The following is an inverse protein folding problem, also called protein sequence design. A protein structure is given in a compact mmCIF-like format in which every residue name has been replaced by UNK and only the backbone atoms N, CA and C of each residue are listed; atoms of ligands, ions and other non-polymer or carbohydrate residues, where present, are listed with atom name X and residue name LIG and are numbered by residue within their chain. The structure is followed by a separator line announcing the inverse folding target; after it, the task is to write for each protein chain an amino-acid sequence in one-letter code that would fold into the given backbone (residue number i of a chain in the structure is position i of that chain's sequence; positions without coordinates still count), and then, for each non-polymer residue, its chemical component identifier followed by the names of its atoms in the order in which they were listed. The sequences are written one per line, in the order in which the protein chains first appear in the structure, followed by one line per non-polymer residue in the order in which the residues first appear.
data_IF_923720916240
#
_entry.id   IF_923720916240
#
_cell.length_a   1.000
_cell.length_b   1.000
_cell.length_c   1.000
_cell.angle_alpha   90.00
_cell.angle_beta   90.00
_cell.angle_gamma   90.00
#
_symmetry.space_group_name_H-M   'P 1'
#
loop_
_entity.id
_entity.type
_entity.pdbx_description
1 polymer ?
#
# COMPACT_ATOMS: atom_id res chain seq x y z
N UNK A 1 5.26 -5.63 11.02
CA UNK A 1 6.26 -4.36 10.16
C UNK A 1 6.15 -2.91 11.05
N UNK A 2 7.48 -2.57 10.94
CA UNK A 2 7.53 -1.57 11.45
C UNK A 2 8.32 -0.18 10.49
N UNK A 3 8.03 1.32 10.61
CA UNK A 3 8.47 2.06 10.40
C UNK A 3 8.52 3.53 11.21
N UNK A 4 9.36 3.77 11.28
CA UNK A 4 9.49 5.50 12.75
C UNK A 4 9.81 6.77 11.38
N UNK A 5 9.26 7.55 11.76
CA UNK A 5 9.77 8.73 11.05
C UNK A 5 10.05 9.96 12.62
N UNK A 6 11.25 10.44 12.08
CA UNK A 6 12.06 11.35 12.97
C UNK A 6 12.12 12.61 12.81
N UNK A 7 12.10 13.83 13.42
CA UNK A 7 12.63 14.87 12.77
C UNK A 7 13.09 16.08 14.46
N UNK A 8 14.24 16.45 13.82
CA UNK A 8 15.10 17.31 14.88
C UNK A 8 14.43 19.06 14.43
N UNK A 9 13.27 19.12 14.06
CA UNK A 9 12.86 20.68 13.88
C UNK A 9 12.55 21.04 15.16
N UNK A 10 12.47 22.47 15.30
CA UNK A 10 12.16 22.38 16.49
C UNK A 10 10.62 23.97 16.35
N UNK A 11 9.67 23.68 17.67
CA UNK A 11 9.43 21.99 18.16
C UNK A 11 9.77 21.34 17.63
N UNK A 12 10.15 19.87 18.02
CA UNK A 12 9.94 18.80 17.44
C UNK A 12 8.80 18.01 17.13
N UNK A 13 8.48 18.43 18.55
CA UNK A 13 7.02 17.92 19.08
C UNK A 13 5.20 18.50 17.95
N UNK A 14 5.79 19.48 16.65
CA UNK A 14 5.17 19.58 15.93
C UNK A 14 4.70 18.46 14.68
N UNK A 15 5.85 17.41 14.68
CA UNK A 15 5.71 16.09 14.05
C UNK A 15 4.15 15.88 14.02
N UNK A 16 3.40 15.90 15.25
CA UNK A 16 2.04 15.47 16.22
C UNK A 16 1.23 16.05 15.36
N UNK A 17 1.24 17.33 15.05
CA UNK A 17 0.25 18.11 14.19
C UNK A 17 0.36 17.64 12.57
N UNK A 18 1.51 17.35 12.28
CA UNK A 18 1.31 17.56 10.87
C UNK A 18 0.91 15.68 10.53
N UNK A 19 0.85 14.94 11.33
CA UNK A 19 0.75 13.55 11.49
C UNK A 19 -0.58 13.44 11.62
N UNK A 20 -1.33 14.28 12.16
CA UNK A 20 -2.73 14.09 12.76
C UNK A 20 -2.87 13.46 13.98
N UNK A 21 -1.44 13.14 14.89
CA UNK A 21 -1.55 12.20 15.70
C UNK A 21 -0.54 12.33 17.07
N UNK A 22 -1.88 12.76 18.06
CA UNK A 22 -1.20 13.36 19.15
C UNK A 22 -0.09 12.77 20.04
N UNK A 23 1.02 13.35 20.07
CA UNK A 23 2.28 12.37 20.99
C UNK A 23 1.57 11.63 22.52
N UNK A 24 0.92 11.97 23.39
CA UNK A 24 0.72 11.35 24.42
C UNK A 24 -0.29 10.45 24.55
N UNK A 25 -0.77 10.14 22.82
CA UNK A 25 -1.78 9.13 22.97
C UNK A 25 -1.71 8.00 21.93
N UNK A 26 -1.72 6.45 22.52
CA UNK A 26 -1.52 5.56 21.06
C UNK A 26 -2.91 5.81 20.49
N UNK A 27 -2.42 5.64 18.86
CA UNK A 27 -3.90 5.46 17.92
C UNK A 27 -3.65 4.58 17.32
N UNK A 28 -4.60 3.68 17.28
CA UNK A 28 -5.06 2.55 16.88
C UNK A 28 -6.14 2.16 15.69
N UNK A 29 -5.76 1.95 14.40
CA UNK A 29 -6.19 2.11 13.61
C UNK A 29 -6.90 0.16 12.71
N UNK A 30 -7.99 -0.18 12.65
CA UNK A 30 -8.27 -1.46 11.80
C UNK A 30 -7.86 -1.75 10.48
N UNK A 31 -7.22 -2.13 10.02
CA UNK A 31 -7.15 -2.54 8.38
C UNK A 31 -7.37 -3.21 8.11
N UNK A 32 -8.24 -4.06 6.50
CA UNK A 32 -8.78 -4.83 6.22
C UNK A 32 -7.91 -6.49 6.00
N UNK A 33 -6.33 -6.06 6.76
CA UNK A 33 -5.77 -7.35 6.70
C UNK A 33 -5.06 -7.44 7.91
N UNK A 34 -5.82 -6.55 9.15
CA UNK A 34 -5.57 -6.49 10.37
C UNK A 34 -5.33 -5.29 10.86
N UNK A 35 -4.03 -4.60 11.80
CA UNK A 35 -4.18 -3.39 12.55
C UNK A 35 -2.95 -2.61 12.73
N UNK A 36 -3.18 -1.14 12.65
CA UNK A 36 -2.29 -0.32 12.64
C UNK A 36 -2.36 0.69 14.28
N UNK A 37 -0.89 0.77 14.90
CA UNK A 37 -0.82 1.73 15.90
C UNK A 37 0.20 2.84 15.65
N UNK A 38 -0.26 3.67 16.07
CA UNK A 38 0.81 5.00 15.61
C UNK A 38 1.05 5.00 17.17
N UNK A 39 2.26 5.82 17.76
CA UNK A 39 2.49 5.83 19.13
C UNK A 39 3.91 6.51 18.63
N UNK A 40 4.57 7.64 20.06
CA UNK A 40 5.47 8.33 19.83
C UNK A 40 7.38 7.70 20.99
N UNK A 41 8.00 6.87 20.64
CA UNK A 41 8.72 6.15 21.66
C UNK A 41 9.62 7.52 22.29
N UNK A 42 10.01 8.65 21.56
CA UNK A 42 10.42 9.98 21.92
C UNK A 42 9.65 11.62 21.63
N UNK A 43 9.28 11.91 22.41
CA UNK A 43 8.13 13.67 21.94
C UNK A 43 8.89 14.60 22.89
N UNK A 44 9.86 14.72 22.37
CA UNK A 44 11.14 16.18 23.11
C UNK A 44 10.58 17.65 22.63
N UNK A 45 11.26 18.90 22.64
CA UNK A 45 10.83 19.86 21.84
C UNK A 45 12.07 19.67 21.13
N UNK A 46 13.54 18.68 21.47
CA UNK A 46 14.64 18.73 20.83
C UNK A 46 14.47 17.83 19.13
N UNK A 47 13.71 17.11 19.98
CA UNK A 47 13.84 15.53 19.09
C UNK A 47 12.37 15.04 19.05
N UNK A 48 11.41 14.75 18.28
CA UNK A 48 9.90 13.87 17.68
C UNK A 48 10.33 12.82 16.90
N UNK A 49 9.91 11.32 17.41
CA UNK A 49 10.09 10.19 17.07
C UNK A 49 8.22 9.44 16.63
N UNK A 50 7.76 9.60 15.41
CA UNK A 50 6.51 8.66 15.89
C UNK A 50 6.90 6.89 14.87
N UNK A 51 6.44 6.32 15.73
CA UNK A 51 6.21 5.24 14.45
C UNK A 51 5.04 4.48 14.27
N UNK A 52 5.21 3.83 13.43
CA UNK A 52 3.69 3.27 13.13
C UNK A 52 4.38 1.77 12.52
N UNK A 53 3.24 1.22 13.59
CA UNK A 53 3.59 -0.82 13.94
C UNK A 53 2.23 -1.19 12.88
N UNK A 54 2.68 -2.10 12.01
CA UNK A 54 1.39 -2.99 10.82
C UNK A 54 1.45 -4.12 11.70
N UNK A 55 0.09 -5.05 12.92
CA UNK A 55 0.45 -5.83 12.81
C UNK A 55 -0.88 -6.53 11.34
N UNK A 56 -0.01 -7.63 10.91
CA UNK A 56 -0.95 -8.19 10.21
C UNK A 56 -2.03 -9.87 10.80
N UNK A 57 -2.74 -9.76 10.49
CA UNK A 57 -3.64 -10.55 10.91
C UNK A 57 -3.42 -12.32 9.75
N UNK A 58 -1.93 -13.02 9.75
CA UNK A 58 -1.60 -14.06 8.61
C UNK A 58 -2.80 -14.81 8.44
N UNK A 59 -3.62 -15.05 9.37
CA UNK A 59 -4.79 -16.41 9.57
C UNK A 59 -5.79 -15.68 8.29
N UNK A 60 -6.44 -14.56 8.70
CA UNK A 60 -7.12 -14.03 8.34
C UNK A 60 -6.86 -13.39 7.17
N UNK A 61 -5.64 -13.02 6.46
CA UNK A 61 -5.29 -13.00 5.27
C UNK A 61 -5.31 -14.06 4.08
N UNK A 62 -5.27 -15.63 4.72
CA UNK A 62 -5.71 -16.16 3.98
C UNK A 62 -7.21 -17.10 3.69
N UNK A 63 -7.87 -16.66 5.37
CA UNK A 63 -9.32 -17.02 4.98
C UNK A 63 -10.15 -16.07 4.33
N UNK A 64 -9.36 -14.38 3.94
CA UNK A 64 -10.53 -14.06 3.04
C UNK A 64 -9.51 -13.48 1.67
N UNK A 65 -8.81 -14.56 1.35
CA UNK A 65 -7.98 -14.14 0.14
C UNK A 65 -9.21 -15.08 -1.41
N UNK A 66 -9.92 -13.95 -1.93
CA UNK A 66 -10.25 -14.11 -3.47
C UNK A 66 -9.94 -14.10 -4.51
N UNK A 67 -9.16 -14.48 -4.56
CA UNK A 67 -7.92 -14.42 -5.59
C UNK A 67 -7.61 -15.90 -6.45
N UNK A 68 -7.38 -16.19 -7.68
CA UNK A 68 -7.26 -17.42 -8.33
C UNK A 68 -5.84 -18.18 -7.61
N UNK A 69 -6.08 -19.20 -7.37
CA UNK A 69 -4.77 -20.09 -7.11
C UNK A 69 -3.96 -20.36 -8.20
N UNK A 70 -2.89 -19.63 -7.71
CA UNK A 70 -1.51 -19.59 -7.77
C UNK A 70 -0.45 -20.19 -7.16
N UNK A 71 -0.01 -21.06 -7.21
CA UNK A 71 1.11 -21.90 -7.66
C UNK A 71 2.22 -21.94 -6.17
N UNK A 72 1.28 -21.00 -5.08
CA UNK A 72 2.11 -21.18 -3.87
C UNK A 72 1.80 -22.56 -2.71
N UNK A 73 2.78 -23.35 -2.84
CA UNK A 73 2.52 -24.52 -2.17
C UNK A 73 1.49 -24.28 -0.59
N UNK A 74 0.69 -24.82 -0.61
CA UNK A 74 -0.06 -24.68 0.55
C UNK A 74 0.56 -24.41 2.08
N UNK A 75 1.15 -24.22 2.32
CA UNK A 75 2.43 -24.09 3.53
C UNK A 75 2.84 -22.01 3.39
N UNK A 76 3.09 -22.35 2.15
CA UNK A 76 3.48 -20.52 1.82
C UNK A 76 2.64 -19.64 2.39
N UNK A 77 1.13 -20.46 2.44
CA UNK A 77 0.05 -19.28 2.68
C UNK A 77 -0.04 -18.96 4.25
N UNK A 78 0.68 -19.78 5.08
CA UNK A 78 0.34 -19.31 6.65
C UNK A 78 1.99 -19.46 7.16
N UNK A 79 2.66 -19.33 6.23
CA UNK A 79 4.67 -19.33 6.76
C UNK A 79 4.90 -18.38 5.57
N UNK A 80 4.91 -16.99 6.07
CA UNK A 80 5.26 -16.15 4.76
C UNK A 80 6.36 -15.13 5.82
N UNK A 81 7.25 -14.02 5.08
CA UNK A 81 7.30 -12.90 5.08
C UNK A 81 6.40 -11.92 5.70
N UNK A 82 5.12 -12.08 4.86
CA UNK A 82 3.92 -10.63 4.98
C UNK A 82 3.94 -9.78 6.12
N UNK A 83 4.23 -10.23 7.46
CA UNK A 83 3.49 -10.19 8.32
C UNK A 83 4.72 -8.99 9.49
N UNK A 84 5.77 -9.26 8.02
CA UNK A 84 6.89 -8.65 9.25
C UNK A 84 7.61 -7.58 8.01
N UNK A 85 8.28 -7.94 6.69
CA UNK A 85 8.00 -7.06 5.67
C UNK A 85 7.49 -6.12 5.21
N UNK A 86 8.85 -4.95 5.51
CA UNK A 86 7.87 -3.56 5.08
C UNK A 86 7.57 -3.74 3.48
N UNK A 87 6.27 -4.22 3.03
CA UNK A 87 6.14 -4.38 1.79
C UNK A 87 4.83 -3.42 1.53
N UNK A 88 3.90 -3.63 0.29
CA UNK A 88 2.90 -2.96 -0.23
C UNK A 88 1.79 -2.52 1.10
N UNK A 89 1.50 -3.42 1.70
CA UNK A 89 1.12 -3.56 3.54
C UNK A 89 1.40 -2.05 4.08
N UNK A 90 2.33 -2.01 4.15
CA UNK A 90 3.13 -0.70 4.67
C UNK A 90 2.24 0.53 3.90
N UNK A 91 2.56 0.53 2.41
CA UNK A 91 1.98 1.70 1.59
C UNK A 91 0.46 1.62 2.02
N UNK A 92 -0.53 1.19 2.04
CA UNK A 92 -1.74 1.01 2.42
C UNK A 92 -1.87 1.49 3.80
N UNK A 93 -0.98 0.94 4.85
CA UNK A 93 -1.31 1.36 6.19
C UNK A 93 -0.92 3.18 6.68
N UNK A 94 0.48 3.39 5.53
CA UNK A 94 0.94 5.01 5.81
C UNK A 94 -0.70 5.62 4.57
N UNK A 95 -1.21 5.42 3.69
CA UNK A 95 -2.53 5.81 3.60
C UNK A 95 -3.46 6.34 4.42
N UNK A 96 -4.35 4.89 4.96
CA UNK A 96 -5.17 5.20 5.89
C UNK A 96 -5.02 5.64 6.67
N UNK A 97 -3.01 5.72 7.41
CA UNK A 97 -3.41 6.14 9.25
C UNK A 97 -2.80 7.91 8.69
N UNK A 98 -2.28 8.01 7.70
CA UNK A 98 -1.07 9.68 7.67
C UNK A 98 -1.81 10.06 6.37
N UNK A 99 -3.00 10.03 6.00
CA UNK A 99 -3.86 10.43 4.42
C UNK A 99 -3.99 11.72 4.95
N UNK A 100 -4.17 12.41 6.23
CA UNK A 100 -4.08 14.13 6.08
C UNK A 100 -2.75 14.42 5.84
N UNK A 101 -1.62 14.11 6.42
CA UNK A 101 -0.53 14.48 5.83
C UNK A 101 0.39 14.33 4.72
N UNK A 102 -0.38 12.95 3.68
CA UNK A 102 0.31 12.44 2.75
C UNK A 102 -0.60 13.44 1.36
N UNK A 103 -2.01 14.10 2.33
CA UNK A 103 -2.48 15.31 1.18
C UNK A 103 -1.96 16.57 1.39
N UNK A 104 -1.13 16.77 1.88
CA UNK A 104 -0.19 17.99 2.18
C UNK A 104 -1.26 19.08 3.09
N UNK A 105 -1.73 18.74 4.34
CA UNK A 105 -2.56 19.07 5.64
C UNK A 105 -1.73 19.56 7.16
N UNK A 106 -2.04 20.66 7.31
CA UNK A 106 -2.02 20.43 8.74
C UNK A 106 -2.98 21.58 9.35
N UNK A 107 -3.75 21.89 10.40
CA UNK A 107 -4.47 22.80 10.60
C UNK A 107 -3.76 23.92 11.64
N UNK A 108 -3.28 23.24 12.43
CA UNK A 108 -2.70 23.47 13.54
C UNK A 108 -1.32 24.21 13.12
N UNK A 109 -0.47 23.63 12.17
CA UNK A 109 0.38 24.28 11.41
C UNK A 109 0.95 24.15 9.83
N UNK A 110 -0.11 25.14 9.72
CA UNK A 110 -0.17 24.87 7.86
C UNK A 110 0.79 25.69 7.47
N UNK A 111 2.05 26.18 8.07
CA UNK A 111 3.39 26.74 7.32
C UNK A 111 4.37 25.95 7.35
N UNK A 112 4.22 24.66 8.72
CA UNK A 112 5.25 23.62 8.20
C UNK A 112 4.82 22.49 7.16
N UNK A 113 3.65 22.23 6.54
CA UNK A 113 3.54 21.92 5.25
C UNK A 113 4.43 21.82 4.20
N UNK A 114 4.46 23.31 3.98
CA UNK A 114 5.43 23.31 2.95
C UNK A 114 7.01 23.68 2.79
N UNK A 115 6.80 23.70 4.60
CA UNK A 115 8.08 23.77 4.63
C UNK A 115 9.49 22.49 4.78
N UNK A 116 10.13 22.44 4.51
CA UNK A 116 11.53 21.91 4.51
C UNK A 116 12.30 21.08 5.44
N UNK A 117 11.70 20.20 6.16
CA UNK A 117 12.17 19.72 7.88
C UNK A 117 13.37 18.68 7.60
N UNK A 118 13.88 18.64 8.67
CA UNK A 118 15.07 17.79 8.29
C UNK A 118 14.40 16.45 9.05
N UNK A 119 14.07 15.46 8.28
CA UNK A 119 13.33 14.10 8.12
C UNK A 119 13.96 13.02 8.46
N UNK A 120 14.13 11.99 9.02
CA UNK A 120 14.50 10.97 9.14
C UNK A 120 13.30 9.94 9.10
N UNK A 121 13.64 8.82 8.30
CA UNK A 121 12.80 7.93 8.26
C UNK A 121 13.46 6.26 8.67
N UNK A 122 12.85 5.35 9.03
CA UNK A 122 13.33 3.98 9.16
C UNK A 122 12.65 3.12 9.09
N UNK A 123 13.29 2.02 8.17
CA UNK A 123 12.35 0.52 7.85
C UNK A 123 13.04 -0.36 8.67
N UNK A 124 12.40 -1.25 9.14
CA UNK A 124 12.65 -2.20 9.93
C UNK A 124 13.24 -3.47 9.37
N UNK A 125 12.64 -3.67 8.49
CA UNK A 125 12.65 -5.18 7.71
C UNK A 125 12.13 -4.89 6.04
N UNK A 126 12.54 -3.90 5.12
CA UNK A 126 12.18 -3.97 3.83
C UNK A 126 13.03 -4.87 2.80
N UNK A 127 12.26 -5.60 2.66
CA UNK A 127 12.56 -6.45 1.09
C UNK A 127 13.14 -5.60 -0.34
N UNK A 128 14.63 -5.57 -0.36
CA UNK A 128 14.67 -5.09 -1.86
C UNK A 128 15.12 -5.96 -2.59
N UNK A 129 14.65 -6.40 -3.75
CA UNK A 129 15.22 -7.46 -4.60
C UNK A 129 16.10 -7.29 -5.60
N UNK A 130 16.73 -6.04 -5.54
CA UNK A 130 17.47 -5.57 -6.43
C UNK A 130 18.41 -5.26 -5.60
N UNK A 131 18.45 -5.56 -4.79
CA UNK A 131 19.73 -5.00 -3.02
C UNK A 131 19.74 -3.67 -2.70
N UNK A 132 21.36 -3.23 -2.54
CA UNK A 132 21.12 -1.97 -2.12
C UNK A 132 21.24 -1.31 -2.91
N UNK A 133 21.23 -1.50 -4.18
CA UNK A 133 22.08 -0.72 -5.59
C UNK A 133 20.80 -0.21 -5.87
N UNK A 134 19.86 -0.88 -5.81
CA UNK A 134 18.35 -0.31 -5.81
C UNK A 134 17.70 0.74 -5.39
N UNK A 135 17.93 0.21 -4.20
CA UNK A 135 17.59 1.54 -2.21
C UNK A 135 18.12 2.64 -3.16
N UNK A 136 19.73 3.01 -3.44
CA UNK A 136 20.03 3.67 -3.60
C UNK A 136 19.98 4.94 -4.72
N UNK A 137 19.47 3.78 -6.15
CA UNK A 137 19.05 4.52 -7.07
C UNK A 137 17.84 5.26 -7.12
N UNK A 138 16.61 4.70 -5.57
CA UNK A 138 15.29 4.90 -5.67
C UNK A 138 15.08 6.16 -5.25
N UNK A 139 16.22 6.20 -4.16
CA UNK A 139 15.95 7.33 -3.24
C UNK A 139 17.46 8.47 -3.47
N UNK A 140 18.28 8.33 -3.84
CA UNK A 140 19.84 9.39 -3.60
C UNK A 140 19.06 10.39 -4.86
N UNK A 141 18.64 10.02 -6.13
CA UNK A 141 18.29 11.02 -7.01
C UNK A 141 16.85 12.37 -6.16
N UNK A 142 15.89 11.83 -4.75
CA UNK A 142 15.22 12.44 -4.10
C UNK A 142 15.99 13.42 -3.48
N UNK A 143 16.97 13.46 -3.28
CA UNK A 143 17.58 14.18 -2.39
C UNK A 143 18.33 12.91 -0.91
N UNK A 144 17.55 11.86 -1.26
CA UNK A 144 18.07 10.96 0.84
C UNK A 144 19.41 10.50 0.87
N UNK A 145 19.67 11.09 1.93
CA UNK A 145 20.81 10.14 2.21
C UNK A 145 20.88 9.11 2.59
N UNK A 146 21.22 7.92 2.13
CA UNK A 146 20.74 6.21 2.39
C UNK A 146 21.70 5.59 2.77
N UNK A 147 21.29 4.79 4.15
CA UNK A 147 22.08 3.67 4.90
C UNK A 147 20.93 2.57 4.92
N UNK A 148 21.63 1.88 4.63
CA UNK A 148 20.98 0.11 4.51
C UNK A 148 21.97 -0.61 5.01
N UNK A 149 21.47 -1.56 5.89
CA UNK A 149 22.16 -3.03 6.57
C UNK A 149 21.54 -4.01 6.41
N UNK A 150 22.27 -4.72 4.98
CA UNK A 150 21.79 -5.99 5.17
C UNK A 150 21.51 -7.18 6.26
N UNK A 151 20.53 -8.17 6.44
CA UNK A 151 20.80 -9.12 7.20
C UNK A 151 21.00 -10.48 6.76
N UNK A 152 21.58 -10.81 7.60
CA UNK A 152 21.70 -12.70 7.13
C UNK A 152 20.64 -13.70 7.35
N UNK A 153 20.37 -14.47 6.81
CA UNK A 153 19.33 -15.46 5.81
C UNK A 153 19.17 -16.03 7.65
N UNK A 154 20.25 -16.69 8.63
CA UNK A 154 20.53 -17.00 9.86
C UNK A 154 21.65 -16.43 10.50
N UNK A 155 21.84 -15.91 11.25
CA UNK A 155 23.08 -15.70 12.02
C UNK A 155 23.93 -17.27 12.41
N UNK A 156 23.74 -18.38 12.54
CA UNK A 156 24.19 -19.78 13.17
C UNK A 156 24.23 -20.30 12.04
N UNK A 157 23.89 -20.24 10.75
CA UNK A 157 24.18 -20.55 9.64
C UNK A 157 24.66 -19.73 8.60
N UNK A 158 26.06 -19.47 8.92
CA UNK A 158 26.14 -18.13 7.66
C UNK A 158 26.33 -18.86 5.94
N UNK A 159 26.69 -20.46 6.12
CA UNK A 159 26.76 -20.64 4.55
C UNK A 159 25.25 -20.56 3.84
N UNK A 160 24.42 -19.74 4.62
CA UNK A 160 22.91 -19.88 3.96
C UNK A 160 23.07 -18.40 2.97
N UNK A 161 24.27 -17.55 3.43
CA UNK A 161 24.02 -16.43 2.84
C UNK A 161 23.22 -15.06 3.85
N UNK A 162 23.38 -14.01 2.44
CA UNK A 162 22.71 -12.93 3.06
C UNK A 162 21.10 -12.65 2.47
N UNK A 163 19.97 -12.41 3.05
CA UNK A 163 18.83 -12.16 3.05
C UNK A 163 18.20 -11.85 2.11
N UNK A 164 16.91 -11.26 1.67
CA UNK A 164 16.72 -10.15 0.90
C UNK A 164 16.44 -8.65 1.22
N UNK A 165 16.18 -8.63 2.61
CA UNK A 165 15.74 -7.67 4.13
C UNK A 165 17.11 -6.77 4.05
N UNK A 166 16.68 -5.54 4.63
CA UNK A 166 17.06 -4.48 4.97
C UNK A 166 16.62 -3.62 6.14
N UNK A 167 17.57 -3.36 6.99
CA UNK A 167 17.46 -2.12 7.80
C UNK A 167 17.51 -1.10 7.19
N UNK A 168 16.61 -0.45 6.67
CA UNK A 168 17.11 1.08 5.72
C UNK A 168 16.62 2.56 6.70
N UNK A 169 17.13 3.26 6.87
CA UNK A 169 17.55 4.82 7.13
C UNK A 169 17.52 5.35 5.68
N UNK A 170 16.76 6.72 5.89
CA UNK A 170 16.72 7.84 5.24
C UNK A 170 16.45 9.39 6.13
N UNK A 171 17.58 10.13 5.12
CA UNK A 171 17.38 10.86 5.75
C UNK A 171 17.59 12.62 5.03
N UNK A 172 16.66 13.42 4.81
CA UNK A 172 16.98 14.65 4.05
C UNK A 172 16.14 15.74 4.56
N UNK A 173 16.45 16.73 3.83
CA UNK A 173 15.52 17.88 4.31
C UNK A 173 14.21 18.25 3.66
N UNK A 174 13.59 17.63 3.71
CA UNK A 174 12.12 17.36 2.78
C UNK A 174 10.61 18.06 3.55
N UNK A 175 10.07 18.12 3.07
CA UNK A 175 8.25 18.12 3.32
C UNK A 175 7.73 17.18 3.62
N UNK A 176 7.23 16.78 5.04
CA UNK A 176 6.61 15.37 5.43
C UNK A 176 6.15 14.88 4.08
N UNK A 177 4.88 15.60 3.56
CA UNK A 177 4.32 14.93 2.45
C UNK A 177 4.69 14.34 1.13
N UNK A 178 5.77 14.92 0.97
CA UNK A 178 6.98 14.88 0.08
C UNK A 178 7.72 12.78 0.52
N UNK A 179 8.25 13.34 1.79
CA UNK A 179 8.80 11.84 2.06
C UNK A 179 7.71 10.62 2.24
N UNK A 180 6.84 10.80 2.90
CA UNK A 180 5.41 9.91 3.14
C UNK A 180 4.82 9.67 1.46
N UNK A 181 4.85 10.33 0.48
CA UNK A 181 4.64 9.68 -0.83
C UNK A 181 5.56 9.21 -1.15
N UNK A 182 7.00 8.96 -1.32
CA UNK A 182 7.85 8.77 -1.75
C UNK A 182 7.79 7.18 -0.91
N UNK A 183 7.78 7.02 0.32
CA UNK A 183 7.79 5.82 0.83
C UNK A 183 6.18 5.35 0.32
N UNK A 184 5.42 5.68 0.19
CA UNK A 184 4.44 4.89 -0.55
C UNK A 184 4.43 4.67 -1.78
N UNK A 185 4.92 5.28 -2.73
CA UNK A 185 5.38 5.01 -3.85
C UNK A 185 6.09 3.96 -4.23
N UNK A 186 7.58 3.84 -3.57
CA UNK A 186 8.82 3.14 -3.73
C UNK A 186 8.68 1.87 -2.49
N UNK A 187 7.99 1.53 -1.52
CA UNK A 187 8.38 0.20 -0.87
C UNK A 187 7.65 -0.86 -1.79
N UNK A 188 6.69 -0.83 -2.19
CA UNK A 188 6.02 -1.76 -3.52
C UNK A 188 6.79 -1.85 -4.89
N UNK A 189 7.75 -0.67 -4.92
CA UNK A 189 8.92 -0.93 -6.35
C UNK A 189 9.85 -1.77 -5.68
N UNK A 190 10.21 -1.62 -4.32
CA UNK A 190 11.57 -2.48 -3.78
C UNK A 190 10.99 -4.04 -3.09
N UNK A 191 9.96 -4.34 -3.22
CA UNK A 191 8.97 -5.19 -2.80
C UNK A 191 8.93 -6.55 -3.51
N UNK A 192 8.84 -5.68 -4.92
CA UNK A 192 8.30 -5.99 -6.30
C UNK A 192 7.12 -7.31 -6.17
N UNK A 193 6.37 -7.05 -5.11
CA UNK A 193 5.49 -8.48 -4.75
C UNK A 193 4.62 -7.91 -4.53
N UNK A 194 3.23 -7.07 -4.89
CA UNK A 194 1.98 -6.56 -4.26
C UNK A 194 1.10 -7.55 -4.21
N UNK A 195 0.81 -7.52 -2.93
CA UNK A 195 -0.50 -8.71 -2.03
C UNK A 195 -1.82 -8.57 -2.61
N UNK A 196 -2.01 -7.42 -3.60
CA UNK A 196 -3.21 -7.16 -4.45
C UNK A 196 -3.32 -6.92 -5.90
N UNK A 197 -4.13 -6.94 -6.91
CA UNK A 197 -4.12 -7.19 -7.99
C UNK A 197 -4.39 -6.16 -8.43
N UNK A 198 -3.84 -5.14 -9.54
CA UNK A 198 -3.16 -3.90 -9.79
C UNK A 198 -4.23 -4.03 -11.03
N UNK A 199 -4.74 -3.05 -11.51
CA UNK A 199 -5.54 -2.58 -11.93
C UNK A 199 -5.16 -0.64 -12.84
N UNK A 200 -6.43 -0.33 -13.39
CA UNK A 200 -6.62 1.07 -13.94
C UNK A 200 -6.26 2.00 -13.16
N UNK A 201 -6.74 1.73 -11.80
CA UNK A 201 -7.36 2.75 -10.36
C UNK A 201 -5.65 3.04 -10.76
N UNK A 202 -4.72 1.70 -10.07
CA UNK A 202 -3.23 2.22 -9.65
C UNK A 202 -2.52 2.70 -10.87
N UNK A 203 -2.54 3.02 -11.84
CA UNK A 203 -2.33 4.41 -12.82
C UNK A 203 -2.91 5.40 -12.08
N UNK A 204 -3.95 5.51 -11.99
CA UNK A 204 -4.50 7.49 -11.56
C UNK A 204 -3.74 7.39 -10.34
N UNK A 205 -3.59 6.31 -8.99
CA UNK A 205 -3.08 6.73 -8.02
C UNK A 205 -1.48 7.18 -8.22
N UNK A 206 -0.53 6.13 -9.20
CA UNK A 206 0.76 6.44 -9.44
C UNK A 206 0.76 7.64 -10.03
N UNK A 207 0.04 8.72 -10.77
CA UNK A 207 -0.09 9.29 -11.50
C UNK A 207 -0.18 10.75 -10.43
N UNK A 208 -0.93 10.55 -9.71
CA UNK A 208 -1.46 11.42 -8.65
C UNK A 208 -0.29 12.01 -7.77
N UNK A 209 -0.10 10.20 -7.20
CA UNK A 209 1.37 10.27 -6.06
C UNK A 209 2.77 10.52 -6.68
N UNK A 210 2.76 10.25 -8.29
CA UNK A 210 4.47 10.36 -8.95
C UNK A 210 4.30 12.24 -8.87
N UNK A 211 3.17 12.98 -9.63
CA UNK A 211 3.09 13.81 -10.10
C UNK A 211 4.81 14.13 -10.92
N UNK A 212 5.76 15.51 -10.63
CA UNK A 212 6.80 16.04 -10.89
C UNK A 212 7.92 15.09 -10.73
N UNK A 213 8.02 15.03 -9.29
CA UNK A 213 8.44 14.23 -8.80
C UNK A 213 9.51 12.86 -9.60
N UNK A 214 7.98 11.90 -10.12
CA UNK A 214 8.36 11.03 -10.73
C UNK A 214 8.73 10.64 -12.15
N UNK A 215 7.92 12.12 -13.00
CA UNK A 215 8.40 12.85 -13.89
C UNK A 215 10.15 13.04 -14.23
N UNK A 216 10.23 13.71 -13.14
CA UNK A 216 11.75 13.85 -13.02
C UNK A 216 12.68 12.74 -12.86
N UNK A 217 12.29 11.59 -11.97
CA UNK A 217 13.05 10.85 -11.66
C UNK A 217 13.49 9.85 -12.59
N UNK A 218 15.06 9.80 -12.50
CA UNK A 218 16.32 8.49 -13.58
C UNK A 218 15.61 7.31 -13.72
N UNK A 219 14.86 6.89 -12.95
CA UNK A 219 14.17 5.37 -12.86
C UNK A 219 12.62 5.53 -12.61
N UNK A 220 12.07 6.19 -13.38
CA UNK A 220 10.50 6.62 -13.62
C UNK A 220 10.10 5.39 -14.56
N UNK A 221 10.84 4.71 -15.33
CA UNK A 221 10.17 3.45 -16.42
C UNK A 221 10.39 2.24 -14.83
N UNK A 222 11.58 2.13 -14.31
CA UNK A 222 11.65 1.25 -13.30
C UNK A 222 10.30 1.18 -12.26
N UNK A 223 10.32 2.43 -11.90
CA UNK A 223 9.27 2.28 -11.16
C UNK A 223 7.78 2.33 -11.41
N UNK A 224 7.36 2.60 -12.76
CA UNK A 224 6.08 2.60 -13.21
C UNK A 224 6.14 1.48 -13.62
N UNK A 225 6.91 0.53 -13.91
CA UNK A 225 6.88 -1.59 -14.11
C UNK A 225 6.52 -2.04 -13.34
N UNK A 226 7.39 -1.57 -12.12
CA UNK A 226 6.94 -2.72 -10.81
C UNK A 226 6.56 -2.12 -9.69
N UNK A 227 5.66 -1.15 -9.83
CA UNK A 227 4.65 -0.37 -9.03
C UNK A 227 3.73 -0.80 -9.76
N UNK A 228 3.51 -0.79 -10.51
CA UNK A 228 2.33 -2.14 -11.73
C UNK A 228 2.25 -2.98 -12.29
N UNK A 229 3.24 -3.75 -11.34
CA UNK A 229 3.12 -5.49 -11.26
C UNK A 229 3.81 -5.82 -12.94
N UNK A 230 4.81 -4.79 -13.38
CA UNK A 230 5.06 -5.50 -14.70
C UNK A 230 4.07 -5.34 -15.66
N UNK A 231 3.37 -4.73 -15.46
CA UNK A 231 1.82 -5.07 -16.64
C UNK A 231 2.31 -3.91 -17.36
N UNK A 232 2.93 -3.96 -18.90
CA UNK A 232 3.43 -3.53 -20.09
C UNK A 232 2.20 -2.03 -20.17
N UNK A 233 1.37 -2.96 -20.23
CA UNK A 233 0.15 -1.51 -20.80
C UNK A 233 -0.28 -0.89 -19.88
N UNK A 234 -0.02 -1.08 -18.79
CA UNK A 234 -0.47 0.19 -17.48
C UNK A 234 0.99 0.42 -17.48
N UNK A 235 1.78 -0.02 -17.51
CA UNK A 235 3.38 0.91 -17.18
C UNK A 235 3.47 1.96 -18.50
N UNK A 236 2.98 1.80 -19.97
CA UNK A 236 3.21 2.35 -20.93
C UNK A 236 2.38 3.46 -20.94
N UNK A 237 1.12 3.32 -20.03
CA UNK A 237 0.01 4.55 -20.01
C UNK A 237 0.47 5.59 -19.25
N UNK A 238 0.53 4.80 -18.01
CA UNK A 238 0.68 5.71 -16.83
C UNK A 238 2.68 6.56 -17.52
N UNK A 239 3.59 5.80 -18.21
CA UNK A 239 4.57 6.99 -18.51
C UNK A 239 4.59 8.15 -19.38
N UNK A 240 3.01 7.74 -20.39
CA UNK A 240 2.95 8.72 -21.80
C UNK A 240 2.33 9.73 -20.60
N UNK A 241 1.24 9.76 -20.28
CA UNK A 241 0.72 10.76 -19.06
C UNK A 241 1.29 11.42 -18.34
N UNK A 242 2.16 10.50 -17.61
CA UNK A 242 3.63 11.47 -16.92
C UNK A 242 4.09 12.31 -17.79
N UNK A 243 4.33 12.32 -19.16
CA UNK A 243 5.20 13.11 -19.95
C UNK A 243 4.59 14.03 -20.61
N UNK A 244 3.08 13.86 -20.73
CA UNK A 244 2.45 14.43 -21.26
C UNK A 244 1.67 15.51 -20.67
N UNK A 245 1.27 14.86 -19.45
CA UNK A 245 0.96 16.10 -18.63
C UNK A 245 1.68 17.19 -17.85
N UNK A 246 3.15 17.94 -18.72
CA UNK A 246 3.87 19.05 -18.10
C UNK A 246 2.76 20.08 -18.69
N UNK A 247 2.01 20.54 -18.72
CA UNK A 247 0.95 21.74 -19.40
C UNK A 247 -0.42 21.48 -18.47
N UNK A 248 -0.76 21.40 -17.01
CA UNK A 248 -1.72 21.02 -16.82
C UNK A 248 -2.13 21.95 -15.23
N UNK A 249 -2.69 22.98 -14.86
CA UNK A 249 -1.97 23.53 -13.25
C UNK A 249 -3.06 22.80 -12.54
N UNK A 250 -2.85 22.53 -11.06
CA UNK A 250 -3.62 21.70 -10.05
C UNK A 250 -4.78 22.22 -9.83
N UNK A 251 -5.91 21.13 -10.37
CA UNK A 251 -7.17 21.75 -9.99
C UNK A 251 -7.34 21.19 -8.43
N UNK A 252 -8.01 21.94 -7.85
CA UNK A 252 -8.07 21.55 -6.53
C UNK A 252 -9.77 20.90 -6.15
N UNK A 253 -9.68 19.77 -6.38
CA UNK A 253 -11.02 18.86 -6.25
C UNK A 253 -10.65 17.52 -5.47
N UNK A 254 -9.74 17.33 -4.33
CA UNK A 254 -9.13 16.37 -3.90
C UNK A 254 -9.74 16.09 -2.11
N UNK A 255 -10.48 16.62 -2.21
CA UNK A 255 -12.06 16.17 -0.98
C UNK A 255 -12.66 15.24 -0.68
N UNK A 256 -13.13 15.05 -2.05
CA UNK A 256 -14.36 14.04 -2.12
C UNK A 256 -14.11 12.36 -2.54
N UNK A 257 -12.70 12.54 -3.28
CA UNK A 257 -12.15 11.34 -3.40
C UNK A 257 -11.19 10.47 -2.60
N UNK A 258 -10.56 11.14 -1.52
CA UNK A 258 -10.03 10.25 -1.11
C UNK A 258 -10.44 9.54 0.41
N UNK A 259 -11.61 10.23 0.56
CA UNK A 259 -12.67 9.41 1.53
C UNK A 259 -13.44 8.13 0.96
N UNK A 260 -13.77 8.04 -0.66
CA UNK A 260 -14.20 7.30 -1.37
C UNK A 260 -13.33 6.34 -1.46
N UNK A 261 -11.97 6.45 -1.78
CA UNK A 261 -10.78 5.91 -1.91
C UNK A 261 -10.74 4.52 -0.88
N UNK A 262 -11.36 5.26 0.72
CA UNK A 262 -11.07 4.00 1.76
C UNK A 262 -12.07 3.38 1.45
N UNK A 263 -13.40 3.91 0.82
CA UNK A 263 -14.76 3.24 1.04
C UNK A 263 -14.44 1.87 -0.30
N UNK A 264 -13.47 2.80 -0.90
CA UNK A 264 -12.94 1.78 -2.73
C UNK A 264 -12.34 0.83 -2.00
N UNK A 265 -11.72 0.63 -1.46
CA UNK A 265 -10.60 -0.55 -0.54
C UNK A 265 -11.47 -1.28 0.18
N UNK A 266 -12.91 -0.98 0.65
CA UNK A 266 -13.48 -1.85 1.32
C UNK A 266 -14.56 -2.23 -0.04
N UNK A 267 -14.65 -1.60 -0.79
CA UNK A 267 -15.49 -1.80 -1.76
C UNK A 267 -15.55 -2.39 -3.31
N UNK A 268 -14.25 -2.40 -3.40
CA UNK A 268 -13.95 -2.90 -5.41
C UNK A 268 -13.89 -4.38 -5.11
N UNK A 269 -15.23 -4.70 -4.72
CA UNK A 269 -16.12 -5.88 -5.77
C UNK A 269 -16.10 -6.10 -6.65
N UNK A 270 -14.73 -6.88 -6.80
CA UNK A 270 -14.82 -7.23 -8.54
C UNK A 270 -15.61 -8.90 -8.21
N UNK A 271 -15.48 -9.33 -6.75
CA UNK A 271 -16.86 -10.58 -6.97
C UNK A 271 -18.14 -10.12 -7.11
N UNK A 272 -18.65 -9.13 -6.72
CA UNK A 272 -20.04 -8.91 -6.85
C UNK A 272 -20.25 -8.45 -8.55
N UNK A 273 -19.36 -7.38 -9.10
CA UNK A 273 -19.44 -7.41 -10.26
C UNK A 273 -19.44 -8.76 -11.06
N UNK A 274 -18.93 -9.57 -10.61
CA UNK A 274 -18.84 -11.03 -11.03
C UNK A 274 -19.96 -11.70 -10.98
N UNK A 275 -20.73 -11.39 -9.33
CA UNK A 275 -21.80 -12.31 -9.26
C UNK A 275 -22.98 -11.24 -10.59
N UNK A 276 -23.01 -10.03 -9.75
CA UNK A 276 -23.87 -9.56 -11.42
C UNK A 276 -23.97 -9.77 -12.92
N UNK A 277 -22.61 -10.40 -12.97
CA UNK A 277 -22.59 -10.09 -14.67
C UNK A 277 -23.13 -11.83 -14.68
N UNK A 278 -22.68 -12.79 -14.13
CA UNK A 278 -23.22 -13.79 -14.05
C UNK A 278 -24.71 -14.29 -13.74
N UNK A 279 -25.51 -13.28 -13.04
CA UNK A 279 -27.01 -13.20 -12.73
C UNK A 279 -27.60 -12.56 -14.03
N UNK A 280 -27.35 -11.75 -14.04
CA UNK A 280 -27.41 -11.03 -16.07
C UNK A 280 -27.29 -12.07 -17.25
N UNK A 281 -26.53 -12.90 -17.07
CA UNK A 281 -26.49 -14.09 -17.96
C UNK A 281 -27.08 -14.64 -17.97
N UNK A 282 -27.63 -15.21 -16.87
CA UNK A 282 -28.55 -16.02 -16.64
C UNK A 282 -29.87 -15.37 -17.20
N UNK A 283 -29.72 -14.62 -16.64
CA UNK A 283 -31.72 -13.81 -16.55
C UNK A 283 -31.28 -13.92 -18.03
N UNK A 284 -30.67 -13.23 -19.55
CA UNK A 284 -30.78 -12.73 -20.63
C UNK A 284 -30.74 -14.49 -21.54
N UNK A 285 -30.50 -15.66 -20.75
CA UNK A 285 -31.08 -16.93 -21.53
C UNK A 285 -31.54 -17.48 -20.61
N UNK A 286 -32.87 -16.76 -20.04
CA UNK A 286 -34.45 -17.21 -19.60
C UNK A 286 -33.68 -18.64 -18.79
N UNK A 287 -32.58 -18.39 -17.98
CA UNK A 287 -32.79 -19.92 -17.16
C UNK A 287 -33.61 -19.97 -16.16
N UNK A 288 -34.21 -20.88 -15.80
CA UNK A 288 -34.92 -21.34 -14.69
C UNK A 288 -34.71 -22.05 -13.85
N UNK A 289 -32.87 -22.86 -13.95
CA UNK A 289 -32.91 -24.22 -13.57
C UNK A 289 -31.51 -23.56 -12.91
N UNK A 290 -30.69 -23.33 -12.02
CA UNK A 290 -29.28 -23.26 -12.25
C UNK A 290 -28.06 -24.26 -11.17
N UNK A 291 -27.15 -24.36 -11.89
CA UNK A 291 -26.15 -25.49 -11.26
C UNK A 291 -24.94 -24.94 -10.64
N UNK A 292 -24.90 -24.78 -9.86
CA UNK A 292 -24.10 -23.69 -9.32
C UNK A 292 -22.20 -24.69 -8.44
N UNK A 293 -21.66 -25.57 -9.49
CA UNK A 293 -20.44 -25.65 -8.97
C UNK A 293 -19.66 -25.14 -8.76
N UNK A 294 -19.09 -25.55 -7.17
CA UNK A 294 -17.90 -24.63 -6.31
C UNK A 294 -18.33 -23.48 -6.00
N UNK A 295 -19.87 -23.66 -5.19
CA UNK A 295 -20.79 -22.68 -5.05
C UNK A 295 -20.29 -22.06 -3.58
N UNK A 296 -19.04 -22.30 -2.78
CA UNK A 296 -18.72 -22.09 -1.83
C UNK A 296 -19.26 -21.53 -0.35
N UNK A 297 -19.58 -21.04 0.36
CA UNK A 297 -19.77 -20.69 1.31
C UNK A 297 -21.56 -19.76 1.05
N UNK A 298 -21.47 -20.13 -0.71
CA UNK A 298 -22.91 -20.04 -0.97
C UNK A 298 -23.75 -18.53 -1.46
N UNK A 299 -22.65 -17.51 -1.82
CA UNK A 299 -22.79 -15.87 -1.86
C UNK A 299 -23.65 -15.85 -3.18
N UNK A 300 -23.66 -16.55 -4.51
CA UNK A 300 -24.28 -16.75 -5.57
C UNK A 300 -25.75 -17.55 -5.04
N UNK A 301 -25.45 -18.13 -4.82
CA UNK A 301 -26.66 -19.18 -4.25
C UNK A 301 -27.95 -17.92 -3.76
N UNK A 302 -27.38 -17.47 -2.76
CA UNK A 302 -28.22 -16.27 -2.15
C UNK A 302 -28.70 -15.40 -3.00
N UNK A 303 -27.98 -14.78 -4.02
CA UNK A 303 -29.00 -13.53 -4.64
C UNK A 303 -29.39 -14.92 -5.91
N UNK A 304 -29.57 -15.86 -6.32
CA UNK A 304 -30.01 -16.69 -7.01
C UNK A 304 -31.70 -16.91 -6.32
N UNK A 305 -31.61 -17.07 -4.90
CA UNK A 305 -32.86 -17.51 -4.89
C UNK A 305 -33.84 -16.41 -4.05
N UNK A 306 -33.20 -15.49 -3.67
CA UNK A 306 -33.92 -13.61 -4.19
C UNK A 306 -34.72 -13.44 -5.19
N UNK A 307 -34.46 -13.83 -6.39
CA UNK A 307 -35.12 -13.89 -7.64
C UNK A 307 -35.66 -14.77 -8.09
N UNK A 308 -37.46 -14.87 -8.21
CA UNK A 308 -38.42 -15.90 -8.42
C UNK A 308 -38.08 -16.62 -9.76
N UNK A 309 -37.15 -16.19 -10.21
CA UNK A 309 -36.83 -16.42 -11.61
C UNK A 309 -36.79 -18.04 -12.32
N UNK A 310 -36.12 -17.84 -11.04
CA UNK A 310 -35.11 -19.46 -11.07
C UNK A 310 -35.71 -20.08 -9.99
N UNK A 311 -36.33 -21.54 -10.55
CA UNK A 311 -37.69 -22.37 -9.79
C UNK A 311 -36.99 -23.47 -9.31
N UNK A 312 -35.34 -23.87 -9.70
CA UNK A 312 -34.94 -24.78 -9.08
C UNK A 312 -33.14 -24.40 -9.34
N UNK A 313 -32.44 -24.33 -8.24
CA UNK A 313 -30.89 -23.88 -7.07
C UNK A 313 -30.63 -24.94 -6.85
N UNK A 314 -29.41 -25.80 -7.45
CA UNK A 314 -28.89 -26.35 -7.11
C UNK A 314 -26.95 -25.86 -6.93
N UNK A 315 -26.96 -25.95 -5.53
CA UNK A 315 -25.42 -25.68 -5.43
C UNK A 315 -24.19 -27.19 -5.05
N UNK A 316 -22.97 -27.32 -5.41
CA UNK A 316 -22.46 -28.37 -5.09
C UNK A 316 -21.27 -27.85 -5.06
N UNK A 317 -20.25 -28.32 -3.59
CA UNK A 317 -19.10 -27.94 -3.40
C UNK A 317 -17.50 -29.32 -3.06
N UNK A 318 -16.61 -29.42 -2.85
CA UNK A 318 -16.16 -30.38 -2.95
C UNK A 318 -15.09 -30.23 -1.78
N UNK A 319 -15.23 -29.20 -1.55
CA UNK A 319 -14.51 -28.32 -0.03
C UNK A 319 -14.90 -29.02 1.47
#
# INVERSE_FOLDING_TARGET
MLLTLTTTHRPATDLGFLLHKNPARMHSVELAFGKAHVFYPEASAERCTAALLVELDPVGLVRNRRGPAGEAHALEQYVNDRPYAASSFLSVAIAQVFGTALGGRSKERPELVETSLPLEARLAALPSRGGEALLRKLFEPLGYAVTARRFPLDEKFSDWGESAFFSVELRANARLRDLLTHLYVLVPVLDDDKHYWVGEDEVEKLLRRGGEWLAAHPERELIATRYLKHQRRLAHAALRQLLEEDQAEPDVVADARAAEESAVEDAMNLNEQRLGAVLAALKAAGARRVLDLGCGEGRLLRQLLDDSRFEEVVGLDVS
#
